data_IF_764415523133
#
_entry.id   IF_764415523133
#
_cell.length_a   1.000
_cell.length_b   1.000
_cell.length_c   1.000
_cell.angle_alpha   90.00
_cell.angle_beta   90.00
_cell.angle_gamma   90.00
#
_symmetry.space_group_name_H-M   'P 1'
#
loop_
_entity.id
_entity.type
_entity.pdbx_description
1 polymer ?
#
# COMPACT_ATOMS: atom_id res chain seq x y z
N UNK A 1 -58.38 -24.23 5.71
CA UNK A 1 -58.43 -24.13 6.98
C UNK A 1 -57.40 -23.45 7.65
N UNK A 2 -57.51 -22.39 8.14
CA UNK A 2 -58.33 -21.84 9.04
C UNK A 2 -57.76 -22.44 10.20
N UNK A 3 -58.00 -21.83 11.16
CA UNK A 3 -57.87 -20.30 11.91
C UNK A 3 -56.95 -19.71 13.26
N UNK A 4 -56.67 -18.84 13.35
CA UNK A 4 -56.49 -18.10 14.64
C UNK A 4 -56.14 -18.83 16.11
N UNK A 5 -55.42 -18.29 17.39
CA UNK A 5 -55.41 -16.80 17.83
C UNK A 5 -54.19 -16.66 18.66
N UNK A 6 -53.32 -15.47 19.00
CA UNK A 6 -53.67 -13.92 19.41
C UNK A 6 -52.52 -13.49 19.61
N UNK A 7 -52.74 -11.97 19.74
CA UNK A 7 -51.83 -11.05 20.54
C UNK A 7 -52.80 -10.20 21.28
N UNK A 8 -52.32 -9.17 22.62
CA UNK A 8 -52.29 -8.30 22.65
C UNK A 8 -50.79 -7.51 23.19
N UNK A 9 -49.98 -6.30 22.72
CA UNK A 9 -50.44 -5.40 21.97
C UNK A 9 -50.66 -4.48 23.26
N UNK A 10 -49.67 -3.37 23.22
CA UNK A 10 -49.29 -2.11 24.41
C UNK A 10 -48.46 -1.36 24.13
N UNK A 11 -49.35 0.11 23.66
CA UNK A 11 -48.35 1.25 22.95
C UNK A 11 -48.46 2.25 24.35
N UNK A 12 -47.18 2.62 24.48
CA UNK A 12 -47.60 4.39 24.67
C UNK A 12 -46.50 4.79 24.21
N UNK A 13 -46.96 6.32 23.91
CA UNK A 13 -46.18 7.63 23.00
C UNK A 13 -46.07 8.50 24.22
N UNK A 14 -44.91 9.37 24.10
CA UNK A 14 -44.94 11.11 24.05
C UNK A 14 -44.61 11.09 25.99
N UNK A 15 -43.38 11.93 26.14
CA UNK A 15 -43.27 13.53 25.63
C UNK A 15 -41.76 14.41 25.86
N UNK A 16 -41.77 14.67 25.34
CA UNK A 16 -40.65 16.08 25.38
C UNK A 16 -40.77 16.70 26.91
N UNK A 17 -39.94 17.05 27.35
CA UNK A 17 -39.46 17.75 28.42
C UNK A 17 -38.26 18.47 28.37
N UNK A 18 -38.05 19.68 28.16
CA UNK A 18 -36.81 20.08 28.40
C UNK A 18 -36.47 21.31 29.40
N UNK A 19 -35.63 20.79 30.92
CA UNK A 19 -35.65 21.37 31.69
C UNK A 19 -33.86 22.58 32.24
N UNK A 20 -34.10 23.85 31.86
CA UNK A 20 -32.78 24.27 32.14
C UNK A 20 -33.30 24.51 33.56
N UNK A 21 -32.13 25.00 34.50
CA UNK A 21 -31.97 25.56 35.88
C UNK A 21 -30.37 25.63 36.28
N UNK A 22 -29.96 26.58 35.67
CA UNK A 22 -29.88 28.11 36.89
C UNK A 22 -29.17 28.00 38.31
N UNK A 23 -27.82 28.29 39.02
CA UNK A 23 -27.36 29.10 39.33
C UNK A 23 -26.16 29.59 39.11
N UNK A 24 -25.90 30.84 38.45
CA UNK A 24 -25.38 32.04 38.94
C UNK A 24 -23.53 31.80 39.12
N UNK A 25 -23.14 32.36 38.57
CA UNK A 25 -22.83 33.78 37.99
C UNK A 25 -21.37 34.63 38.92
N UNK A 26 -20.40 35.29 38.40
CA UNK A 26 -19.39 36.40 38.45
C UNK A 26 -18.27 36.16 37.89
N UNK A 27 -18.20 36.84 36.61
CA UNK A 27 -18.58 38.29 35.99
C UNK A 27 -18.07 39.01 36.34
N UNK A 28 -17.06 39.58 34.97
CA UNK A 28 -16.85 41.24 34.82
C UNK A 28 -16.78 41.77 32.87
N UNK A 29 -16.63 42.84 33.08
CA UNK A 29 -17.31 43.14 31.79
C UNK A 29 -15.95 43.73 30.84
N UNK A 30 -16.39 43.69 29.57
CA UNK A 30 -16.00 44.64 28.24
C UNK A 30 -16.76 45.76 28.57
N UNK A 31 -16.55 46.88 28.11
CA UNK A 31 -17.31 47.96 27.07
C UNK A 31 -16.45 48.10 25.84
N UNK A 32 -17.66 48.24 24.84
CA UNK A 32 -17.26 48.30 23.53
C UNK A 32 -18.56 49.79 22.78
N UNK A 33 -17.55 50.62 21.96
CA UNK A 33 -17.97 51.87 21.68
C UNK A 33 -17.46 52.10 20.38
N UNK A 34 -17.95 53.15 19.50
CA UNK A 34 -17.61 52.85 17.90
C UNK A 34 -17.39 54.43 16.84
N UNK A 35 -16.50 54.08 16.43
CA UNK A 35 -16.79 55.07 14.61
C UNK A 35 -15.99 56.13 14.48
N UNK A 36 -15.29 55.87 13.51
CA UNK A 36 -14.69 56.48 12.23
C UNK A 36 -14.08 58.15 12.55
N UNK A 37 -13.74 58.75 11.07
CA UNK A 37 -12.37 59.32 10.90
C UNK A 37 -12.28 61.05 10.95
N UNK A 38 -10.85 61.32 10.55
CA UNK A 38 -9.94 62.12 9.91
C UNK A 38 -9.15 61.65 9.68
N UNK A 39 -8.05 61.61 8.62
CA UNK A 39 -7.10 62.06 7.89
C UNK A 39 -6.50 63.81 7.64
N UNK A 40 -5.06 64.06 7.74
CA UNK A 40 -3.96 63.39 7.28
C UNK A 40 -2.78 63.93 8.31
N UNK A 41 -1.40 64.07 7.71
CA UNK A 41 0.07 64.01 7.62
C UNK A 41 0.61 63.16 9.07
N UNK A 42 1.94 62.52 8.80
CA UNK A 42 2.64 62.91 7.06
C UNK A 42 4.32 61.85 7.60
N UNK A 43 4.48 61.70 6.75
CA UNK A 43 6.34 60.89 6.03
C UNK A 43 7.31 60.42 7.14
N UNK A 44 7.34 59.05 7.16
CA UNK A 44 9.01 58.76 6.60
C UNK A 44 8.68 57.08 5.60
N UNK A 45 9.01 57.29 4.78
CA UNK A 45 9.48 55.59 4.32
C UNK A 45 10.56 55.00 5.05
N UNK A 46 10.32 53.78 4.80
CA UNK A 46 11.73 53.06 5.22
C UNK A 46 11.32 51.58 4.39
N UNK A 47 11.93 50.91 3.56
CA UNK A 47 11.27 49.94 2.81
C UNK A 47 11.88 48.70 3.32
N UNK A 48 11.05 47.45 4.01
CA UNK A 48 11.49 46.21 4.54
C UNK A 48 11.44 45.06 2.93
N UNK A 49 12.60 43.90 2.87
CA UNK A 49 13.41 43.49 2.09
C UNK A 49 12.34 42.30 1.76
N UNK A 50 12.02 42.48 0.31
CA UNK A 50 10.60 40.99 0.25
C UNK A 50 11.89 40.35 0.05
N UNK A 51 11.39 39.35 1.07
CA UNK A 51 12.27 37.83 0.98
C UNK A 51 11.69 36.79 0.09
N UNK A 52 12.02 37.26 -0.97
CA UNK A 52 11.44 36.02 -2.66
C UNK A 52 12.03 34.46 -1.80
N UNK A 53 11.34 33.72 -1.69
CA UNK A 53 11.25 32.22 -1.01
C UNK A 53 11.50 31.24 -2.05
N UNK A 54 12.39 31.78 -2.99
CA UNK A 54 12.56 30.57 -4.16
C UNK A 54 13.38 29.12 -3.82
N UNK A 55 12.39 28.13 -4.41
CA UNK A 55 12.40 27.07 -3.66
C UNK A 55 13.40 26.43 -4.68
N UNK A 56 14.93 26.78 -4.29
CA UNK A 56 16.34 26.02 -5.33
C UNK A 56 16.11 24.48 -4.78
N UNK A 57 16.04 23.99 -5.78
CA UNK A 57 16.29 22.49 -6.23
C UNK A 57 17.59 22.78 -5.46
N UNK A 58 18.22 22.41 -4.05
CA UNK A 58 19.35 21.57 -4.03
C UNK A 58 20.09 21.00 -4.88
N UNK A 59 21.16 21.37 -5.09
CA UNK A 59 22.43 20.52 -6.12
C UNK A 59 22.48 18.81 -5.26
N UNK A 60 23.24 17.98 -6.06
CA UNK A 60 23.16 16.27 -5.60
C UNK A 60 24.45 16.78 -4.56
N UNK A 61 24.48 17.13 -3.43
CA UNK A 61 25.56 16.66 -2.53
C UNK A 61 25.05 15.00 -2.26
N UNK A 62 25.50 14.13 -1.95
CA UNK A 62 25.45 12.97 -1.38
C UNK A 62 24.29 13.03 -0.23
N UNK A 63 23.13 12.05 -0.61
CA UNK A 63 21.83 12.06 0.27
C UNK A 63 22.15 11.31 1.42
N UNK A 64 22.66 12.36 2.65
CA UNK A 64 22.71 11.12 3.49
C UNK A 64 21.58 11.11 4.73
N UNK A 65 20.65 9.99 5.11
CA UNK A 65 19.47 10.01 5.57
C UNK A 65 19.88 9.72 7.07
N UNK A 66 21.08 9.61 7.15
CA UNK A 66 21.49 9.71 8.55
C UNK A 66 21.50 11.26 9.49
N UNK A 67 21.60 12.44 8.24
CA UNK A 67 21.74 13.65 8.92
C UNK A 67 20.38 14.28 9.24
N UNK A 68 19.43 13.79 8.25
CA UNK A 68 18.04 14.32 8.48
C UNK A 68 17.45 14.60 9.54
N UNK A 69 17.12 15.43 10.10
CA UNK A 69 16.32 15.88 11.82
C UNK A 69 15.09 14.50 11.37
N UNK A 70 14.29 14.25 10.31
CA UNK A 70 13.09 13.71 10.24
C UNK A 70 13.51 11.84 11.05
N UNK A 71 14.71 11.57 10.18
CA UNK A 71 14.96 10.22 10.51
C UNK A 71 16.36 9.53 11.22
N UNK A 72 16.97 11.00 11.94
CA UNK A 72 18.37 10.36 12.83
C UNK A 72 18.21 9.82 14.03
N UNK A 73 16.93 9.84 14.30
CA UNK A 73 16.90 9.24 16.19
C UNK A 73 16.46 7.87 15.84
N UNK A 74 15.41 7.09 15.26
CA UNK A 74 15.18 5.82 14.50
C UNK A 74 16.13 4.82 13.67
N UNK A 75 17.15 6.44 12.85
CA UNK A 75 18.34 5.44 12.68
C UNK A 75 19.42 5.38 13.88
N UNK A 76 19.45 6.07 14.35
CA UNK A 76 20.62 6.13 15.76
C UNK A 76 20.11 4.85 16.95
N UNK A 77 18.67 4.45 16.84
CA UNK A 77 17.98 3.08 17.41
C UNK A 77 18.14 1.97 16.46
N UNK A 78 18.23 2.19 15.60
CA UNK A 78 18.26 0.70 14.66
C UNK A 78 19.23 0.15 13.79
N UNK A 79 19.85 1.65 13.12
CA UNK A 79 21.02 1.08 12.19
C UNK A 79 22.17 1.22 13.01
N UNK A 80 23.31 0.55 12.75
CA UNK A 80 24.65 0.72 12.96
C UNK A 80 25.41 1.78 12.32
N UNK A 81 26.15 2.73 13.26
CA UNK A 81 26.92 3.69 12.55
C UNK A 81 27.92 3.72 11.16
N UNK A 82 28.63 2.60 10.95
CA UNK A 82 28.79 2.22 9.87
C UNK A 82 28.01 1.88 8.50
N UNK A 83 26.85 2.04 8.47
CA UNK A 83 25.81 2.20 7.18
C UNK A 83 25.28 3.33 7.02
N UNK A 84 25.75 4.26 7.73
CA UNK A 84 24.87 5.39 7.59
C UNK A 84 25.87 6.14 6.59
N UNK A 85 27.34 5.99 5.68
CA UNK A 85 28.24 6.35 5.04
C UNK A 85 27.05 5.95 3.49
N UNK A 86 26.50 5.09 3.40
CA UNK A 86 26.07 4.63 2.12
C UNK A 86 24.35 4.41 2.67
N UNK A 87 23.79 5.06 1.59
CA UNK A 87 22.45 5.07 1.59
C UNK A 87 21.10 3.88 1.75
N UNK A 88 22.02 2.89 0.62
CA UNK A 88 21.44 1.53 0.22
C UNK A 88 21.58 0.65 1.47
N UNK A 89 22.77 0.87 2.16
CA UNK A 89 22.95 -0.06 3.38
C UNK A 89 22.25 0.32 4.69
N UNK A 90 22.07 1.49 4.15
CA UNK A 90 21.09 2.57 5.42
C UNK A 90 19.36 1.75 5.27
N UNK A 91 18.86 1.96 3.76
CA UNK A 91 17.72 1.48 3.52
C UNK A 91 17.48 0.35 3.65
N UNK A 92 19.02 -0.90 3.53
CA UNK A 92 18.59 -1.93 3.78
C UNK A 92 18.32 -2.43 5.28
N UNK A 93 19.14 -2.03 6.14
CA UNK A 93 19.31 -1.94 7.61
C UNK A 93 17.79 -1.44 8.19
N UNK A 94 17.22 -0.66 7.57
CA UNK A 94 15.61 0.20 7.90
C UNK A 94 15.07 -1.02 7.23
N UNK A 95 14.83 -1.56 6.25
CA UNK A 95 14.14 -2.55 6.21
C UNK A 95 13.62 -4.40 6.89
N UNK A 96 15.18 -4.54 7.01
CA UNK A 96 15.32 -6.14 7.82
C UNK A 96 15.09 -5.52 9.42
N UNK A 97 15.10 -4.80 9.95
CA UNK A 97 14.23 -4.11 11.35
C UNK A 97 12.89 -3.40 11.12
N UNK A 98 11.91 -3.48 10.28
CA UNK A 98 10.83 -2.57 9.85
C UNK A 98 9.78 -3.74 10.41
N UNK A 99 9.90 -4.63 10.53
CA UNK A 99 9.15 -6.20 10.83
C UNK A 99 8.78 -6.02 12.33
N UNK A 100 9.93 -5.97 13.50
CA UNK A 100 9.17 -5.61 14.93
C UNK A 100 9.41 -3.95 15.63
N UNK A 101 9.33 -2.94 14.74
CA UNK A 101 8.93 -1.73 15.16
C UNK A 101 8.71 -0.79 14.37
N UNK A 102 7.87 0.30 15.45
CA UNK A 102 7.57 1.45 14.83
C UNK A 102 8.44 2.44 14.21
N UNK A 103 8.41 3.12 13.47
CA UNK A 103 8.95 4.62 13.10
C UNK A 103 8.29 5.29 12.77
N UNK A 104 9.13 6.55 13.15
CA UNK A 104 8.56 7.88 13.77
C UNK A 104 7.75 8.32 12.11
N UNK A 105 6.54 8.97 12.29
CA UNK A 105 6.04 9.00 10.63
C UNK A 105 6.67 9.64 9.70
N UNK A 106 7.43 10.83 10.86
CA UNK A 106 7.98 12.14 9.45
C UNK A 106 9.56 11.07 8.95
N UNK A 107 9.98 10.32 9.40
CA UNK A 107 10.90 9.19 8.83
C UNK A 107 10.45 8.06 8.08
N UNK A 108 9.39 8.03 8.44
CA UNK A 108 8.54 7.07 7.73
C UNK A 108 8.29 7.67 6.10
N UNK A 109 7.69 8.87 6.01
CA UNK A 109 7.40 9.93 5.12
C UNK A 109 8.31 9.64 4.13
N UNK A 110 9.56 10.52 4.62
CA UNK A 110 11.00 10.98 4.12
C UNK A 110 11.36 9.55 3.84
N UNK A 111 11.45 8.24 4.11
CA UNK A 111 11.89 6.96 3.35
C UNK A 111 11.20 6.82 2.08
N UNK A 112 9.97 6.89 2.00
CA UNK A 112 8.89 6.52 1.03
C UNK A 112 9.16 7.50 -0.26
N UNK A 113 9.04 8.94 0.33
CA UNK A 113 9.91 9.84 -0.94
C UNK A 113 10.91 9.48 -1.46
N UNK A 114 11.94 9.05 -1.17
CA UNK A 114 13.40 8.25 -1.04
C UNK A 114 13.19 7.67 -2.25
N UNK A 115 12.40 6.07 -1.59
CA UNK A 115 12.46 4.98 -2.34
C UNK A 115 11.64 5.61 -3.50
N UNK A 116 10.23 6.11 -3.70
CA UNK A 116 9.85 6.47 -4.68
C UNK A 116 10.85 7.61 -5.90
N UNK A 117 11.21 8.24 -5.33
CA UNK A 117 12.30 8.86 -6.02
C UNK A 117 13.79 8.51 -6.67
N UNK A 118 13.69 6.91 -5.67
CA UNK A 118 14.81 6.40 -6.54
C UNK A 118 14.37 5.36 -7.71
N UNK A 119 13.00 5.01 -8.10
CA UNK A 119 12.93 4.25 -8.90
C UNK A 119 12.82 4.88 -10.21
N UNK A 120 12.33 6.16 -9.99
CA UNK A 120 12.62 7.17 -11.00
C UNK A 120 14.06 7.73 -11.35
N UNK A 121 15.39 7.46 -10.48
CA UNK A 121 16.50 7.85 -10.99
C UNK A 121 17.08 7.54 -11.67
N UNK A 122 17.50 8.47 -12.88
CA UNK A 122 18.38 7.57 -14.10
C UNK A 122 19.67 7.15 -14.12
N UNK A 123 20.21 7.37 -12.53
CA UNK A 123 21.73 6.35 -12.48
C UNK A 123 21.35 5.04 -11.80
N UNK A 124 20.04 4.74 -11.36
CA UNK A 124 19.65 3.92 -10.91
C UNK A 124 18.98 2.43 -11.73
N UNK A 125 18.56 3.43 -13.00
CA UNK A 125 17.73 2.80 -14.19
C UNK A 125 19.26 2.56 -15.18
N UNK A 126 20.25 3.53 -15.29
CA UNK A 126 21.90 2.97 -15.50
C UNK A 126 22.55 1.41 -14.87
N UNK A 127 22.09 1.70 -13.58
CA UNK A 127 22.89 0.43 -12.93
C UNK A 127 21.97 -0.74 -13.29
N UNK A 128 20.87 -0.82 -13.76
CA UNK A 128 19.98 -1.97 -13.99
C UNK A 128 19.89 -2.38 -15.69
N UNK A 129 20.07 -1.31 -16.62
CA UNK A 129 20.43 -1.75 -17.56
C UNK A 129 22.34 -2.18 -17.72
N UNK A 130 22.98 -2.10 -16.82
CA UNK A 130 24.40 -2.57 -17.12
C UNK A 130 24.49 -4.13 -16.18
N UNK A 131 23.69 -4.45 -15.13
CA UNK A 131 23.96 -5.33 -14.47
C UNK A 131 22.76 -6.77 -15.15
N UNK A 132 21.96 -5.85 -15.80
CA UNK A 132 20.52 -7.07 -16.57
C UNK A 132 20.78 -7.00 -18.30
N UNK A 133 21.80 -6.34 -18.35
CA UNK A 133 22.10 -6.46 -19.98
C UNK A 133 21.37 -7.75 -20.83
N UNK A 134 21.54 -8.82 -20.76
CA UNK A 134 21.30 -9.81 -21.48
C UNK A 134 20.23 -10.18 -21.04
N UNK A 135 19.68 -10.11 -20.03
CA UNK A 135 17.88 -10.83 -19.78
C UNK A 135 17.11 -9.64 -20.23
N UNK A 136 17.61 -8.35 -20.53
CA UNK A 136 16.38 -7.05 -21.15
C UNK A 136 16.91 -7.48 -22.51
N UNK A 137 18.06 -7.78 -23.09
CA UNK A 137 17.65 -8.09 -24.77
C UNK A 137 16.71 -9.25 -25.11
N UNK A 138 16.74 -10.61 -23.86
CA UNK A 138 16.10 -11.60 -23.89
C UNK A 138 14.09 -11.57 -23.99
N UNK A 139 14.20 -10.12 -22.87
CA UNK A 139 13.00 -10.01 -22.78
C UNK A 139 12.58 -8.87 -23.81
N UNK A 140 11.85 -9.10 -24.62
CA UNK A 140 11.20 -8.14 -25.26
C UNK A 140 10.33 -6.82 -25.04
N UNK A 141 9.72 -7.50 -23.89
CA UNK A 141 8.41 -6.06 -23.32
C UNK A 141 9.11 -5.30 -22.46
N UNK A 142 10.43 -5.79 -21.39
CA UNK A 142 11.22 -5.16 -20.98
C UNK A 142 11.90 -3.96 -21.83
N UNK A 143 12.90 -4.63 -22.94
CA UNK A 143 13.56 -3.90 -23.69
C UNK A 143 12.94 -2.67 -24.40
N UNK A 144 11.47 -2.87 -24.79
CA UNK A 144 10.79 -1.65 -25.35
C UNK A 144 10.55 -0.71 -24.44
N UNK A 145 10.34 -1.10 -22.81
CA UNK A 145 10.13 0.40 -21.77
C UNK A 145 10.79 1.55 -22.35
N UNK A 146 10.33 2.44 -22.19
CA UNK A 146 10.59 4.27 -21.85
C UNK A 146 11.57 4.39 -21.07
N UNK A 147 12.83 4.24 -21.02
CA UNK A 147 14.00 5.00 -20.37
C UNK A 147 13.81 5.82 -19.89
N UNK A 148 14.13 6.28 -18.23
CA UNK A 148 14.16 7.57 -17.66
C UNK A 148 12.80 7.68 -17.17
N UNK A 149 11.88 6.81 -16.92
CA UNK A 149 10.51 6.37 -16.16
C UNK A 149 10.32 6.09 -15.37
N UNK A 150 11.73 4.41 -14.95
CA UNK A 150 11.56 4.16 -14.21
C UNK A 150 10.90 2.42 -14.06
N UNK A 151 10.03 2.53 -15.70
CA UNK A 151 9.05 0.94 -15.58
C UNK A 151 9.93 -0.21 -15.64
N UNK A 152 11.81 0.25 -16.50
CA UNK A 152 12.46 -0.58 -16.59
C UNK A 152 12.87 -2.04 -15.36
N UNK A 153 13.01 -1.57 -14.20
CA UNK A 153 13.44 -2.52 -13.36
C UNK A 153 11.94 -2.79 -12.61
N UNK A 154 10.99 -2.53 -12.53
CA UNK A 154 9.48 -3.00 -12.67
C UNK A 154 8.89 -4.13 -13.51
N UNK A 155 9.56 -4.13 -14.59
CA UNK A 155 9.12 -5.18 -15.89
C UNK A 155 10.39 -6.10 -15.08
N UNK A 156 11.41 -5.84 -14.92
CA UNK A 156 12.28 -7.05 -14.31
C UNK A 156 12.28 -7.97 -12.98
N UNK A 157 11.47 -6.97 -12.46
CA UNK A 157 10.40 -7.81 -11.30
C UNK A 157 9.57 -8.56 -11.89
N UNK A 158 8.78 -8.54 -12.75
CA UNK A 158 7.62 -9.03 -13.25
C UNK A 158 7.92 -10.33 -13.68
N UNK A 159 9.31 -10.55 -14.80
CA UNK A 159 9.94 -11.37 -15.36
C UNK A 159 10.67 -11.85 -14.20
N UNK A 160 11.23 -12.03 -12.82
CA UNK A 160 12.08 -12.65 -12.16
C UNK A 160 12.71 -14.01 -12.47
N UNK A 161 11.52 -14.89 -12.81
CA UNK A 161 11.08 -16.15 -12.68
C UNK A 161 11.76 -16.86 -14.00
N UNK A 162 12.14 -15.52 -15.30
CA UNK A 162 12.79 -15.81 -16.51
C UNK A 162 14.33 -15.43 -16.14
N UNK A 163 15.10 -15.05 -15.47
CA UNK A 163 16.19 -14.42 -15.06
C UNK A 163 17.03 -15.29 -14.67
N UNK A 164 18.16 -15.61 -15.91
CA UNK A 164 19.03 -16.71 -15.48
C UNK A 164 20.15 -16.51 -14.95
N UNK A 165 20.65 -15.00 -15.44
CA UNK A 165 21.76 -14.50 -14.82
C UNK A 165 22.02 -14.69 -13.38
N UNK A 166 23.10 -14.89 -12.74
CA UNK A 166 22.92 -15.00 -11.30
C UNK A 166 23.17 -13.53 -10.92
N UNK A 167 23.93 -12.62 -11.91
CA UNK A 167 24.01 -11.12 -10.85
C UNK A 167 22.78 -10.06 -10.93
N UNK A 168 22.17 -10.42 -12.64
CA UNK A 168 21.10 -9.65 -12.19
C UNK A 168 19.79 -10.26 -11.47
N UNK A 169 19.82 -11.55 -11.14
CA UNK A 169 18.71 -12.15 -10.20
C UNK A 169 19.14 -11.83 -8.80
N UNK A 170 20.36 -11.84 -8.28
CA UNK A 170 21.01 -11.33 -6.95
C UNK A 170 20.10 -9.62 -7.13
N UNK A 171 20.83 -8.94 -8.01
CA UNK A 171 20.51 -7.23 -8.38
C UNK A 171 19.09 -7.13 -8.02
N UNK A 172 18.11 -7.76 -8.73
CA UNK A 172 16.55 -7.77 -8.71
C UNK A 172 16.14 -8.08 -7.51
N UNK A 173 16.18 -9.42 -6.83
CA UNK A 173 16.12 -9.67 -5.56
C UNK A 173 16.20 -8.49 -3.90
N UNK A 174 17.28 -8.61 -4.01
CA UNK A 174 18.09 -7.59 -3.19
C UNK A 174 17.30 -5.97 -3.36
N UNK A 175 17.30 -5.60 -4.65
CA UNK A 175 16.66 -3.99 -5.10
C UNK A 175 15.00 -4.23 -4.50
N UNK A 176 14.44 -5.45 -5.17
CA UNK A 176 13.21 -5.41 -4.84
C UNK A 176 12.68 -5.33 -3.38
N UNK A 177 13.46 -5.78 -2.09
CA UNK A 177 13.75 -5.95 -0.66
C UNK A 177 13.70 -4.88 -0.55
N UNK A 178 14.75 -3.75 -0.74
CA UNK A 178 15.31 -2.43 -0.21
C UNK A 178 14.26 -1.27 -0.58
N UNK A 179 13.87 -1.60 -2.20
CA UNK A 179 12.86 -0.19 -2.87
C UNK A 179 11.79 -0.58 -2.47
N UNK A 180 11.41 -1.91 -2.97
CA UNK A 180 10.29 -1.99 -3.82
C UNK A 180 9.14 -3.25 -2.59
N UNK A 181 9.72 -3.19 -1.43
CA UNK A 181 8.48 -3.78 0.01
C UNK A 181 7.36 -2.97 -0.38
N UNK A 182 6.98 -1.96 -1.04
CA UNK A 182 5.76 -1.63 -1.12
C UNK A 182 5.29 -1.72 -2.54
N UNK A 183 5.00 -2.73 -3.17
CA UNK A 183 4.71 -3.07 -4.71
C UNK A 183 4.04 -1.95 -5.34
N UNK A 184 3.37 -1.22 -4.58
CA UNK A 184 2.76 0.01 -5.45
C UNK A 184 3.64 0.82 -6.31
N UNK A 185 5.29 0.87 -5.77
CA UNK A 185 6.94 1.27 -6.35
C UNK A 185 6.84 0.48 -7.45
N UNK A 186 6.31 -0.80 -7.46
CA UNK A 186 6.63 -1.79 -8.82
C UNK A 186 5.70 -1.57 -10.08
N UNK A 187 4.62 -1.85 -9.76
CA UNK A 187 3.70 -1.60 -10.98
C UNK A 187 3.29 -0.82 -11.62
N UNK A 188 3.18 0.39 -11.80
CA UNK A 188 3.18 1.54 -11.93
C UNK A 188 1.70 2.01 -11.54
N UNK A 189 1.46 0.91 -9.94
CA UNK A 189 0.28 1.36 -9.53
C UNK A 189 -0.51 2.43 -9.09
N UNK A 190 0.08 3.40 -8.96
CA UNK A 190 -0.19 4.85 -8.52
C UNK A 190 -0.77 5.74 -9.79
N UNK A 191 -0.55 5.44 -10.83
CA UNK A 191 -0.59 6.21 -12.03
C UNK A 191 -2.23 5.50 -12.47
N UNK A 192 -2.31 3.72 -12.06
CA UNK A 192 -3.69 3.31 -12.91
C UNK A 192 -4.37 3.46 -11.69
N UNK A 193 -4.34 3.40 -10.53
CA UNK A 193 -4.57 3.90 -9.31
C UNK A 193 -5.55 4.88 -9.07
N UNK A 194 -4.94 5.80 -9.19
CA UNK A 194 -4.82 7.61 -8.51
C UNK A 194 -6.45 8.09 -8.35
N UNK A 195 -7.29 7.62 -9.83
CA UNK A 195 -8.37 8.50 -9.32
C UNK A 195 -9.53 7.17 -8.86
N UNK A 196 -9.62 6.14 -8.69
CA UNK A 196 -10.06 5.54 -7.73
C UNK A 196 -9.19 5.05 -6.53
N UNK A 197 -8.34 5.77 -6.02
CA UNK A 197 -8.07 5.85 -4.50
C UNK A 197 -8.63 7.13 -3.99
N UNK A 198 -8.80 7.95 -5.16
CA UNK A 198 -9.56 9.40 -4.55
C UNK A 198 -11.27 9.20 -4.26
N UNK A 199 -11.81 8.70 -5.61
CA UNK A 199 -12.79 8.11 -5.28
C UNK A 199 -13.59 7.62 -4.16
N UNK A 200 -12.84 6.44 -3.84
CA UNK A 200 -12.99 5.81 -2.68
C UNK A 200 -12.77 5.84 -1.62
N UNK A 201 -12.03 7.42 -1.39
CA UNK A 201 -11.43 7.63 -0.40
C UNK A 201 -10.55 6.62 0.28
N UNK A 202 -9.18 5.93 -0.59
CA UNK A 202 -8.75 4.68 0.52
C UNK A 202 -7.38 5.61 0.54
N UNK A 203 -7.11 6.88 -0.06
CA UNK A 203 -6.35 7.51 1.04
C UNK A 203 -6.50 9.56 1.14
N UNK A 204 -5.63 9.97 1.27
CA UNK A 204 -5.86 11.68 1.25
C UNK A 204 -4.07 11.96 0.54
N UNK A 205 -4.21 12.25 -0.67
CA UNK A 205 -3.07 12.82 -0.85
C UNK A 205 -3.11 14.17 -0.93
N UNK A 206 -3.90 14.99 -0.21
CA UNK A 206 -3.58 16.55 -0.07
C UNK A 206 -2.91 16.53 1.34
N UNK A 207 -2.02 17.53 1.64
CA UNK A 207 -0.51 17.86 2.41
C UNK A 207 -1.45 18.77 3.38
N UNK A 208 -2.42 18.31 4.06
CA UNK A 208 -2.86 19.61 4.99
C UNK A 208 -3.50 18.57 6.54
N UNK A 209 -4.40 17.69 5.63
CA UNK A 209 -4.89 16.94 6.73
C UNK A 209 -4.41 15.43 6.94
N UNK A 210 -4.25 15.49 8.30
CA UNK A 210 -3.21 14.15 9.28
C UNK A 210 -4.39 12.94 8.89
N UNK A 211 -4.19 12.15 8.25
CA UNK A 211 -4.41 10.76 8.45
C UNK A 211 -2.98 10.32 8.03
N UNK A 212 -2.38 9.64 8.90
CA UNK A 212 -1.22 9.03 8.70
C UNK A 212 -1.20 7.82 7.94
N UNK A 213 -0.55 7.96 6.91
CA UNK A 213 -0.61 6.39 5.76
C UNK A 213 0.38 5.60 6.52
N UNK A 214 -0.71 4.57 7.17
CA UNK A 214 0.31 3.32 7.18
C UNK A 214 0.24 2.43 5.86
N UNK A 215 1.54 2.44 5.05
CA UNK A 215 1.74 2.21 3.51
C UNK A 215 0.76 0.71 3.12
N UNK A 216 0.08 -0.01 3.86
CA UNK A 216 -0.49 -1.37 3.54
C UNK A 216 -2.31 -0.68 2.92
N UNK A 217 -2.82 -0.12 3.95
CA UNK A 217 -4.31 0.64 4.04
C UNK A 217 -4.88 0.63 2.65
N UNK A 218 -4.08 2.03 1.71
CA UNK A 218 -4.38 2.05 0.63
C UNK A 218 -4.54 0.98 -0.46
N UNK A 219 -3.87 -0.20 -0.17
CA UNK A 219 -3.81 -1.32 -0.88
C UNK A 219 -5.16 -2.57 -0.08
N UNK A 220 -5.18 -2.25 1.45
CA UNK A 220 -6.11 -3.05 1.99
C UNK A 220 -7.79 -2.13 1.22
N UNK A 221 -7.57 -1.03 1.63
CA UNK A 221 -9.35 -0.90 1.12
C UNK A 221 -9.48 -0.97 -0.36
N UNK A 222 -8.85 -0.76 -0.92
CA UNK A 222 -8.85 -0.60 -2.89
C UNK A 222 -9.08 -2.46 -3.21
N UNK A 223 -8.15 -3.84 -2.38
CA UNK A 223 -9.03 -5.09 -2.11
C UNK A 223 -9.95 -5.43 -1.84
N UNK A 224 -10.30 -4.35 -0.80
CA UNK A 224 -12.01 -4.75 -0.03
C UNK A 224 -12.81 -3.86 -0.85
N UNK A 225 -12.52 -3.23 -1.82
CA UNK A 225 -13.13 -2.28 -2.22
C UNK A 225 -13.78 -3.27 -3.98
N UNK A 226 -12.75 -3.97 -4.18
CA UNK A 226 -12.58 -4.85 -5.16
C UNK A 226 -13.52 -6.24 -5.29
N UNK A 227 -12.89 -6.72 -3.84
CA UNK A 227 -13.86 -7.75 -3.14
C UNK A 227 -15.49 -7.07 -3.25
N UNK A 228 -15.88 -6.41 -3.10
CA UNK A 228 -16.93 -5.49 -2.49
C UNK A 228 -17.99 -5.48 -4.33
N UNK A 229 -17.15 -4.80 -5.37
CA UNK A 229 -17.28 -4.54 -6.51
C UNK A 229 -17.74 -6.28 -7.45
N UNK A 230 -16.66 -7.31 -6.52
CA UNK A 230 -17.32 -8.89 -7.12
C UNK A 230 -18.27 -9.20 -6.37
N UNK A 231 -18.47 -9.19 -5.22
CA UNK A 231 -19.89 -9.74 -4.07
C UNK A 231 -21.01 -8.74 -4.93
N UNK A 232 -21.05 -7.77 -4.77
CA UNK A 232 -22.11 -6.77 -4.76
C UNK A 232 -22.23 -5.84 -5.98
N UNK A 233 -22.09 -6.36 -7.32
CA UNK A 233 -22.30 -5.29 -8.64
C UNK A 233 -22.90 -4.03 -8.28
N UNK A 234 -24.18 -3.98 -8.01
CA UNK A 234 -24.89 -3.08 -8.43
C UNK A 234 -24.96 -1.91 -7.23
N UNK A 235 -24.13 -2.34 -5.96
CA UNK A 235 -24.12 -1.44 -4.76
C UNK A 235 -22.45 -0.71 -4.69
N UNK A 236 -21.30 -1.50 -4.87
CA UNK A 236 -20.18 -1.18 -5.01
C UNK A 236 -19.80 -0.42 -5.93
N UNK A 237 -19.14 0.95 -5.72
CA UNK A 237 -18.21 1.71 -6.54
C UNK A 237 -17.54 0.77 -7.59
N UNK A 238 -17.41 1.42 -8.96
CA UNK A 238 -16.76 0.40 -10.00
C UNK A 238 -15.58 1.18 -9.89
N UNK A 239 -14.35 0.26 -10.01
CA UNK A 239 -12.81 0.36 -10.02
C UNK A 239 -12.64 0.33 -11.53
N UNK A 240 -11.83 0.94 -12.13
CA UNK A 240 -11.15 0.85 -13.14
C UNK A 240 -10.29 0.06 -13.78
N UNK A 241 -10.44 -1.01 -14.93
CA UNK A 241 -9.99 -2.67 -15.06
C UNK A 241 -8.57 -2.03 -15.41
N UNK A 242 -8.17 -1.01 -15.40
CA UNK A 242 -6.36 -0.79 -15.02
C UNK A 242 -6.03 -0.99 -14.23
N UNK A 243 -6.61 -0.41 -12.75
CA UNK A 243 -6.47 -0.55 -11.28
C UNK A 243 -6.96 -2.11 -10.94
N UNK A 244 -7.78 -2.65 -11.02
CA UNK A 244 -8.50 -3.79 -10.78
C UNK A 244 -7.51 -5.03 -11.30
N UNK A 245 -6.05 -4.75 -12.05
CA UNK A 245 -5.71 -5.40 -12.82
C UNK A 245 -4.01 -4.87 -12.15
N UNK A 246 -4.07 -3.79 -11.41
CA UNK A 246 -3.17 -3.65 -10.68
C UNK A 246 -2.86 -3.61 -9.19
N UNK A 247 -4.06 -4.18 -8.73
CA UNK A 247 -4.51 -4.58 -7.29
C UNK A 247 -4.12 -6.08 -7.15
N UNK A 248 -4.65 -6.28 -8.55
CA UNK A 248 -4.39 -7.80 -8.35
C UNK A 248 -2.75 -8.54 -8.56
N UNK A 249 -2.28 -7.29 -9.76
CA UNK A 249 -0.73 -7.85 -9.44
C UNK A 249 0.02 -7.75 -8.12
N UNK A 250 -0.78 -6.65 -7.31
CA UNK A 250 0.51 -5.96 -6.35
C UNK A 250 -0.04 -7.58 -5.08
N UNK A 251 -1.15 -7.47 -5.40
CA UNK A 251 -1.22 -9.35 -4.36
C UNK A 251 -0.40 -10.43 -4.94
N UNK A 252 -0.88 -10.50 -6.24
CA UNK A 252 -0.01 -12.04 -6.67
C UNK A 252 1.64 -11.69 -6.27
N UNK A 253 2.53 -10.57 -6.03
CA UNK A 253 3.49 -10.11 -6.10
C UNK A 253 3.63 -10.56 -4.56
N UNK A 254 3.11 -9.86 -3.78
CA UNK A 254 3.37 -10.22 -2.13
C UNK A 254 2.37 -11.51 -2.14
N UNK A 255 1.74 -12.68 -2.58
CA UNK A 255 1.56 -14.00 -2.36
C UNK A 255 2.80 -15.06 -1.74
N UNK A 256 4.26 -14.64 -2.05
CA UNK A 256 5.38 -15.44 -2.05
C UNK A 256 5.31 -15.40 -0.53
N UNK A 257 5.28 -14.25 0.21
CA UNK A 257 5.75 -14.23 1.64
C UNK A 257 5.01 -13.40 2.47
N UNK A 258 4.72 -13.67 3.96
CA UNK A 258 3.30 -12.54 4.39
C UNK A 258 3.84 -11.68 4.45
N UNK A 259 5.45 -11.64 5.03
CA UNK A 259 6.04 -10.00 5.44
C UNK A 259 5.74 -9.00 4.07
N UNK A 260 5.62 -9.58 3.02
CA UNK A 260 5.82 -8.64 1.76
C UNK A 260 3.87 -7.94 1.43
N UNK A 261 3.26 -8.71 2.35
CA UNK A 261 1.64 -8.07 2.56
C UNK A 261 1.79 -7.44 3.58
N UNK A 262 1.89 -5.85 3.94
CA UNK A 262 2.38 -5.23 4.79
C UNK A 262 0.77 -5.12 5.67
N UNK A 263 -0.53 -5.50 4.84
CA UNK A 263 -1.84 -5.13 5.80
C UNK A 263 -2.12 -6.35 6.40
N UNK A 264 -1.91 -7.56 5.91
CA UNK A 264 -1.80 -8.66 6.69
C UNK A 264 -1.00 -8.68 7.82
N UNK A 265 0.50 -8.36 7.36
CA UNK A 265 1.78 -8.65 8.24
C UNK A 265 1.06 -8.25 9.35
N UNK A 266 0.44 -6.83 9.77
CA UNK A 266 0.53 -6.43 10.75
C UNK A 266 -1.10 -6.74 11.31
N UNK A 267 -2.15 -6.99 10.79
CA UNK A 267 -3.34 -8.44 11.26
C UNK A 267 -3.21 -9.09 11.69
N UNK A 268 -2.03 -9.88 11.46
CA UNK A 268 -1.69 -11.63 11.53
C UNK A 268 -0.88 -11.88 12.34
N UNK A 269 0.70 -10.89 12.30
CA UNK A 269 2.03 -11.28 13.38
C UNK A 269 1.78 -12.10 14.26
N UNK A 270 0.92 -11.50 15.07
CA UNK A 270 0.75 -12.41 16.46
C UNK A 270 -0.13 -13.66 16.66
N UNK A 271 -1.35 -13.76 15.43
CA UNK A 271 -1.62 -14.99 14.92
C UNK A 271 -0.39 -16.27 14.24
N UNK A 272 0.24 -15.66 13.60
CA UNK A 272 1.60 -16.56 13.03
C UNK A 272 2.51 -16.95 14.10
N UNK A 273 3.28 -15.85 14.92
CA UNK A 273 3.21 -16.28 16.58
C UNK A 273 2.63 -17.88 17.16
N UNK A 274 1.57 -17.66 17.20
CA UNK A 274 0.55 -18.24 17.96
C UNK A 274 0.67 -19.36 17.34
N UNK A 275 0.18 -19.31 16.44
CA UNK A 275 -0.50 -21.33 15.00
C UNK A 275 0.63 -21.34 14.21
N UNK A 276 1.67 -20.70 13.66
CA UNK A 276 2.46 -20.84 12.82
C UNK A 276 4.04 -20.39 13.19
N UNK A 277 4.08 -20.69 14.11
CA UNK A 277 5.55 -20.46 14.59
C UNK A 277 7.28 -21.26 14.40
N UNK A 278 6.46 -22.14 13.56
CA UNK A 278 7.99 -23.27 13.17
C UNK A 278 7.72 -23.64 11.75
N UNK A 279 6.56 -22.47 10.98
CA UNK A 279 6.52 -22.06 9.38
C UNK A 279 7.66 -21.29 9.21
N UNK A 280 8.23 -21.91 8.53
CA UNK A 280 9.11 -20.92 7.66
C UNK A 280 8.23 -19.73 6.65
N UNK A 281 9.09 -18.88 6.36
CA UNK A 281 8.37 -17.74 5.60
C UNK A 281 9.13 -17.96 3.77
N UNK A 282 7.96 -17.66 2.99
CA UNK A 282 8.16 -17.86 1.64
C UNK A 282 7.38 -18.67 1.28
N UNK A 283 7.05 -19.28 -0.46
CA UNK A 283 6.53 -20.16 -0.97
C UNK A 283 4.68 -20.01 -1.01
N UNK A 284 4.26 -19.07 -0.15
CA UNK A 284 3.03 -19.38 0.60
C UNK A 284 2.59 -20.08 1.98
N UNK A 285 3.61 -20.48 2.08
CA UNK A 285 3.32 -21.40 3.52
C UNK A 285 2.98 -21.11 4.70
N UNK A 286 3.32 -19.79 5.08
CA UNK A 286 2.30 -19.00 6.08
C UNK A 286 0.90 -18.47 6.14
N UNK A 287 0.35 -17.83 4.81
CA UNK A 287 -0.72 -17.85 4.38
C UNK A 287 -1.29 -19.24 4.65
N UNK A 288 -1.01 -20.49 4.09
CA UNK A 288 -1.71 -21.83 4.07
C UNK A 288 -2.11 -22.25 5.52
N UNK A 289 -0.97 -22.01 6.81
CA UNK A 289 -1.38 -22.57 8.00
C UNK A 289 -1.96 -21.60 8.30
N UNK A 290 -1.79 -19.71 7.86
CA UNK A 290 -2.67 -18.93 8.67
C UNK A 290 -4.65 -19.08 8.29
N UNK A 291 -4.59 -19.78 6.86
CA UNK A 291 -5.67 -20.38 6.31
C UNK A 291 -6.21 -21.59 7.25
N UNK A 292 -5.52 -22.26 7.92
CA UNK A 292 -6.04 -23.52 8.21
C UNK A 292 -6.54 -23.19 9.32
N UNK A 293 -5.92 -22.44 10.54
CA UNK A 293 -6.29 -21.93 11.49
C UNK A 293 -7.23 -20.57 11.48
N UNK A 294 -7.89 -20.39 10.70
CA UNK A 294 -8.59 -18.70 10.30
C UNK A 294 -10.31 -18.99 11.28
N UNK A 295 -10.41 -20.51 11.59
CA UNK A 295 -11.75 -20.80 12.29
C UNK A 295 -11.44 -20.92 13.11
N UNK A 296 -10.27 -20.95 14.43
CA UNK A 296 -10.05 -20.65 15.42
C UNK A 296 -10.53 -19.60 16.51
N UNK A 297 -10.88 -19.87 17.57
CA UNK A 297 -11.24 -18.95 18.79
C UNK A 297 -10.02 -17.79 18.70
N UNK A 298 -9.73 -18.18 18.80
CA UNK A 298 -7.93 -17.78 19.33
C UNK A 298 -7.43 -16.89 18.26
N UNK A 299 -8.12 -16.90 17.36
CA UNK A 299 -7.87 -15.84 15.90
C UNK A 299 -8.21 -14.65 16.09
N UNK A 300 -7.14 -13.88 16.01
CA UNK A 300 -7.46 -12.38 15.72
C UNK A 300 -8.74 -11.57 14.65
N UNK A 301 -9.61 -11.08 14.86
CA UNK A 301 -10.71 -10.54 14.06
C UNK A 301 -9.98 -9.64 13.09
N UNK A 302 -8.88 -9.08 13.48
CA UNK A 302 -8.24 -8.64 12.24
C UNK A 302 -7.61 -9.31 10.93
N UNK A 303 -6.89 -10.23 11.79
CA UNK A 303 -6.48 -11.53 10.90
C UNK A 303 -7.38 -12.06 9.94
N UNK A 304 -8.44 -13.04 10.57
CA UNK A 304 -9.30 -13.08 10.11
C UNK A 304 -9.67 -12.72 8.74
N UNK A 305 -10.18 -11.02 8.61
CA UNK A 305 -10.63 -10.27 7.89
C UNK A 305 -9.54 -9.74 7.13
N UNK A 306 -8.42 -10.10 7.15
CA UNK A 306 -7.30 -9.94 6.13
C UNK A 306 -7.19 -11.35 5.03
N UNK A 307 -7.33 -12.66 6.08
CA UNK A 307 -7.27 -13.40 5.43
C UNK A 307 -8.66 -14.11 4.58
N UNK A 308 -10.38 -13.35 5.20
CA UNK A 308 -11.26 -13.43 4.43
C UNK A 308 -10.57 -12.63 3.02
N UNK A 309 -10.23 -11.24 2.90
CA UNK A 309 -9.82 -10.66 2.15
C UNK A 309 -9.06 -11.28 0.95
N UNK A 310 -7.65 -12.29 1.43
CA UNK A 310 -7.04 -12.27 0.87
C UNK A 310 -7.68 -13.76 -0.19
N UNK A 311 -8.72 -14.51 0.66
CA UNK A 311 -8.86 -15.84 -0.01
C UNK A 311 -10.13 -15.55 -0.80
N UNK A 312 -10.85 -14.39 -0.82
CA UNK A 312 -11.64 -13.68 -2.18
C UNK A 312 -10.69 -13.01 -3.15
N UNK A 313 -10.14 -12.68 -3.05
CA UNK A 313 -8.96 -12.07 -4.18
C UNK A 313 -8.14 -13.38 -4.83
N UNK A 314 -7.79 -14.35 -4.21
CA UNK A 314 -7.68 -15.68 -5.03
C UNK A 314 -8.94 -16.58 -5.96
N UNK A 315 -10.64 -16.41 -4.96
CA UNK A 315 -11.16 -16.37 -6.08
C UNK A 315 -11.19 -15.82 -7.73
N UNK A 316 -10.38 -14.22 -7.94
CA UNK A 316 -10.69 -13.38 -8.74
C UNK A 316 -9.66 -13.78 -9.47
N UNK A 317 -8.50 -13.95 -8.76
CA UNK A 317 -6.79 -14.45 -10.49
C UNK A 317 -6.00 -15.68 -8.76
N UNK A 318 -6.49 -16.77 -9.15
CA UNK A 318 -5.40 -17.80 -8.78
C UNK A 318 -3.94 -17.64 -8.48
N UNK A 319 -3.50 -16.48 -8.75
CA UNK A 319 -2.10 -16.09 -9.20
C UNK A 319 -2.00 -15.51 -7.95
N UNK A 320 -2.63 -14.86 -7.26
CA UNK A 320 -2.60 -14.31 -6.06
C UNK A 320 -2.37 -15.49 -5.07
N UNK A 321 -2.60 -16.61 -4.80
CA UNK A 321 -2.01 -17.79 -4.16
C UNK A 321 -0.68 -18.09 -5.06
N UNK A 322 0.29 -17.71 -4.52
CA UNK A 322 2.10 -18.32 -4.86
C UNK A 322 2.27 -19.58 -5.27
N UNK A 323 1.18 -20.45 -3.92
CA UNK A 323 1.48 -21.76 -3.69
C UNK A 323 0.51 -22.40 -4.80
N UNK A 324 -0.84 -22.00 -5.49
CA UNK A 324 -1.56 -23.11 -6.16
C UNK A 324 -0.88 -22.07 -7.64
N UNK A 325 -0.57 -21.39 -7.94
CA UNK A 325 0.45 -21.21 -8.71
C UNK A 325 1.45 -21.40 -9.33
N UNK A 326 2.08 -21.92 -8.76
CA UNK A 326 3.69 -22.42 -8.51
C UNK A 326 3.35 -24.24 -8.83
N UNK A 327 2.01 -24.69 -8.04
CA UNK A 327 1.56 -26.13 -8.46
C UNK A 327 0.78 -26.27 -9.43
N UNK A 328 0.24 -25.56 -9.84
CA UNK A 328 -0.63 -25.78 -11.40
C UNK A 328 0.21 -25.10 -12.47
N UNK A 329 1.77 -24.59 -12.57
CA UNK A 329 2.08 -24.36 -13.74
C UNK A 329 2.31 -24.94 -14.70
N UNK A 330 2.49 -26.39 -14.39
CA UNK A 330 2.98 -27.20 -14.99
C UNK A 330 1.56 -28.04 -16.30
N UNK A 331 0.48 -28.34 -14.66
CA UNK A 331 -0.46 -28.52 -15.81
C UNK A 331 -1.54 -27.33 -16.71
N UNK A 332 -1.24 -26.52 -16.65
CA UNK A 332 -2.32 -24.98 -16.63
C UNK A 332 -1.15 -24.89 -18.56
N UNK A 333 0.11 -25.26 -18.37
CA UNK A 333 0.84 -25.25 -19.38
C UNK A 333 0.42 -26.45 -20.34
N UNK A 334 0.22 -27.90 -20.07
CA UNK A 334 0.24 -28.74 -20.92
C UNK A 334 -1.28 -29.00 -21.19
N UNK A 335 -2.65 -28.67 -20.39
CA UNK A 335 -4.14 -28.72 -20.84
C UNK A 335 -4.11 -27.22 -21.88
N UNK A 336 -2.92 -26.54 -21.81
CA UNK A 336 -3.52 -25.08 -22.78
C UNK A 336 -4.48 -24.14 -22.42
N UNK A 337 -4.82 -23.94 -21.24
CA UNK A 337 -5.84 -23.06 -20.39
C UNK A 337 -5.43 -21.57 -20.48
N UNK A 338 -5.41 -21.15 -22.03
CA UNK A 338 -5.03 -19.79 -22.11
C UNK A 338 -5.93 -19.09 -22.12
N UNK A 339 -5.96 -17.86 -21.06
CA UNK A 339 -6.59 -16.69 -20.87
C UNK A 339 -7.15 -16.02 -21.61
N UNK A 340 -5.82 -16.17 -22.64
CA UNK A 340 -6.65 -15.00 -24.18
C UNK A 340 -6.80 -16.00 -25.28
N UNK A 341 -8.06 -15.58 -25.55
CA UNK A 341 -8.33 -15.02 -26.74
C UNK A 341 -10.31 -15.30 -26.93
N UNK A 342 -10.76 -15.78 -26.57
CA UNK A 342 -12.03 -16.45 -27.52
C UNK A 342 -13.55 -16.35 -25.77
N UNK A 343 -12.85 -15.98 -24.65
CA UNK A 343 -14.15 -15.52 -24.01
C UNK A 343 -14.12 -14.06 -23.25
N UNK A 344 -15.16 -13.68 -22.87
CA UNK A 344 -15.27 -12.51 -22.48
C UNK A 344 -14.81 -12.29 -20.88
N UNK A 345 -15.25 -13.76 -20.19
CA UNK A 345 -14.92 -14.23 -18.98
C UNK A 345 -13.30 -14.33 -18.54
N UNK A 346 -12.88 -14.87 -19.94
CA UNK A 346 -11.10 -15.33 -19.41
C UNK A 346 -10.17 -14.35 -19.49
N UNK A 347 -10.64 -13.07 -19.52
CA UNK A 347 -9.68 -11.98 -19.23
C UNK A 347 -9.39 -11.71 -17.84
N UNK A 348 -9.73 -12.09 -16.91
CA UNK A 348 -9.31 -12.41 -15.79
C UNK A 348 -9.03 -14.26 -15.07
N UNK A 349 -8.00 -14.16 -14.90
CA UNK A 349 -7.43 -15.47 -14.44
C UNK A 349 -8.18 -16.50 -13.01
N UNK A 350 -9.54 -16.18 -13.09
CA UNK A 350 -10.39 -16.63 -11.98
C UNK A 350 -9.80 -18.36 -11.70
N UNK A 351 -9.96 -18.32 -10.35
CA UNK A 351 -10.37 -19.97 -9.68
C UNK A 351 -11.06 -20.85 -10.24
N UNK A 352 -12.56 -20.13 -10.76
CA UNK A 352 -13.44 -21.27 -10.87
C UNK A 352 -13.36 -21.58 -12.63
N UNK A 353 -12.32 -20.86 -13.37
CA UNK A 353 -11.94 -21.59 -14.73
C UNK A 353 -10.89 -22.44 -14.32
N UNK A 354 -9.76 -22.25 -13.67
CA UNK A 354 -8.68 -23.42 -13.68
C UNK A 354 -9.12 -24.28 -13.04
N UNK A 355 -10.23 -24.36 -12.16
CA UNK A 355 -10.97 -25.68 -11.87
C UNK A 355 -11.84 -26.33 -12.73
N UNK A 356 -12.01 -25.41 -14.11
CA UNK A 356 -12.74 -26.06 -14.85
C UNK A 356 -12.04 -26.27 -16.08
N UNK A 357 -10.66 -25.98 -16.46
CA UNK A 357 -9.16 -26.53 -17.43
C UNK A 357 -8.31 -27.33 -16.55
N UNK A 358 -8.57 -28.11 -15.36
CA UNK A 358 -7.34 -28.66 -15.04
C UNK A 358 -8.44 -30.51 -14.36
#
# INVERSE_FOLDING_TARGET
>A
MAAHSRSPLLLLRFLFVCVCSYVSVLGLKFPSGPAEPPHPHGVRVMEAPVVAGASQLRRTTGWKLAEEEACREDLTRLCPKHTWTNILAVLECMQDRKEEIELAPDCNHLLWNYKLNLTTDPKFESVATEVCRSTITEIKECNEEVRGKGYLVPCLVDHRGNISEYQCSQYITKITGIIFSDYRLICGFMDKCKEDINSLHCGSINVGQKDIHSQGEVIACLEKALVRQAEQPDRAHPIKEECQKAILRVAELSSDDFHLDRHLYFACREDRERFCQNVQAGEGKVYKCLFNHKYEDAMSEKCRDALTTRQKLISQDYKVSYSLAKACKLDLRKQHCSLDTNLPRAREARLSYLLLCL
#
